data_IF_635851448367
#
_entry.id   IF_635851448367
#
_cell.length_a   1.000
_cell.length_b   1.000
_cell.length_c   1.000
_cell.angle_alpha   90.00
_cell.angle_beta   90.00
_cell.angle_gamma   90.00
#
_symmetry.space_group_name_H-M   'P 1'
#
loop_
_entity.id
_entity.type
_entity.pdbx_description
1 polymer ?
#
# COMPACT_ATOMS: atom_id res chain seq x y z
N UNK A 1 94.51 77.06 0.57
CA UNK A 1 94.73 77.20 2.04
C UNK A 1 94.85 75.83 2.70
N UNK A 2 95.87 74.85 2.61
CA UNK A 2 96.94 75.10 3.96
C UNK A 2 96.16 75.19 5.30
N UNK A 3 96.63 73.72 6.34
CA UNK A 3 97.44 72.59 6.45
C UNK A 3 96.86 71.70 6.80
N UNK A 4 97.53 70.35 6.83
CA UNK A 4 98.18 69.95 7.68
C UNK A 4 97.75 70.13 8.88
N UNK A 5 98.06 68.76 10.13
CA UNK A 5 98.87 67.65 9.62
C UNK A 5 98.10 66.83 11.15
N UNK A 6 99.01 65.71 11.58
CA UNK A 6 99.70 64.54 11.51
C UNK A 6 99.78 63.27 12.05
N UNK A 7 100.26 62.42 12.11
CA UNK A 7 101.04 61.31 12.52
C UNK A 7 100.10 60.40 14.14
N UNK A 8 100.48 59.60 14.26
CA UNK A 8 100.79 58.09 13.85
C UNK A 8 100.92 57.17 15.55
N UNK A 9 101.59 55.95 15.33
CA UNK A 9 100.90 55.30 14.76
C UNK A 9 100.34 53.20 15.08
N UNK A 10 101.13 52.09 14.34
CA UNK A 10 100.70 50.71 14.78
C UNK A 10 100.16 50.29 15.84
N UNK A 11 99.61 48.83 15.62
CA UNK A 11 100.38 47.68 15.35
C UNK A 11 99.58 46.63 14.74
N UNK A 12 99.37 46.04 13.49
CA UNK A 12 99.11 44.57 12.97
C UNK A 12 98.33 43.63 13.54
N UNK A 13 97.72 42.96 12.45
CA UNK A 13 97.63 41.83 11.92
C UNK A 13 95.63 41.07 12.97
N UNK A 14 95.20 40.78 11.33
CA UNK A 14 94.45 39.89 10.55
C UNK A 14 93.07 39.65 11.27
N UNK A 15 92.32 39.81 9.61
CA UNK A 15 91.41 38.35 9.07
C UNK A 15 89.92 38.23 10.51
N UNK A 16 89.09 38.55 10.07
CA UNK A 16 87.72 38.53 8.30
C UNK A 16 87.14 39.46 8.85
N UNK A 17 86.71 39.78 7.62
CA UNK A 17 85.43 40.54 6.47
C UNK A 17 84.14 39.40 6.82
N UNK A 18 83.53 39.80 7.23
CA UNK A 18 81.67 39.70 7.36
C UNK A 18 80.80 40.67 7.67
N UNK A 19 80.18 41.98 7.65
CA UNK A 19 79.46 42.81 8.29
C UNK A 19 78.10 41.88 8.16
N UNK A 20 77.18 42.34 9.13
CA UNK A 20 75.78 41.94 8.88
C UNK A 20 74.89 42.86 8.25
N UNK A 21 74.06 42.02 7.65
CA UNK A 21 72.90 42.72 6.68
C UNK A 21 71.46 42.50 8.12
N UNK A 22 70.77 43.92 8.36
CA UNK A 22 69.78 43.95 9.30
C UNK A 22 68.55 43.06 8.56
N UNK A 23 68.49 42.18 9.00
CA UNK A 23 66.88 41.05 8.63
C UNK A 23 65.81 41.89 9.31
N UNK A 24 64.33 42.14 8.66
CA UNK A 24 63.56 42.14 9.13
C UNK A 24 63.06 40.98 9.97
N UNK A 25 62.54 41.18 11.16
CA UNK A 25 61.40 40.57 11.68
C UNK A 25 60.35 39.85 11.14
N UNK A 26 60.18 39.48 10.47
CA UNK A 26 59.08 39.10 9.80
C UNK A 26 57.87 38.16 10.63
N UNK A 27 57.14 38.81 11.70
CA UNK A 27 56.59 37.99 12.63
C UNK A 27 55.67 37.47 12.13
N UNK A 28 55.94 35.88 11.85
CA UNK A 28 54.76 34.96 10.93
C UNK A 28 53.72 34.44 11.98
N UNK A 29 53.41 35.00 12.35
CA UNK A 29 51.67 34.97 12.83
C UNK A 29 51.12 33.99 11.85
N UNK A 30 51.22 32.82 12.11
CA UNK A 30 50.70 31.82 11.64
C UNK A 30 48.84 31.46 12.03
N UNK A 31 48.52 32.21 10.68
CA UNK A 31 46.85 32.66 10.81
C UNK A 31 46.87 31.03 11.11
N UNK A 32 46.02 30.16 11.91
CA UNK A 32 45.25 29.16 12.17
C UNK A 32 44.27 29.40 10.75
N UNK A 33 43.80 28.62 10.28
CA UNK A 33 42.65 28.57 9.11
C UNK A 33 42.07 28.14 9.78
N UNK A 34 40.49 29.62 9.77
CA UNK A 34 39.35 29.47 10.33
C UNK A 34 38.93 27.85 9.72
N UNK A 35 38.35 27.37 10.77
CA UNK A 35 37.52 26.07 10.30
C UNK A 35 36.75 26.53 8.80
N UNK A 36 36.32 26.18 8.19
CA UNK A 36 35.53 26.41 6.71
C UNK A 36 34.21 26.50 7.68
N UNK A 37 33.78 27.98 8.09
CA UNK A 37 32.34 27.79 8.78
C UNK A 37 31.09 26.83 8.39
N UNK A 38 30.68 25.88 9.36
CA UNK A 38 29.19 25.07 8.32
C UNK A 38 28.61 25.29 7.54
N UNK A 39 28.75 25.31 6.30
CA UNK A 39 28.03 26.19 5.17
C UNK A 39 26.80 25.25 5.36
N UNK A 40 25.57 26.06 6.23
CA UNK A 40 24.00 25.84 6.39
C UNK A 40 23.79 25.08 5.21
N UNK A 41 24.05 23.87 4.64
CA UNK A 41 23.62 23.68 3.37
C UNK A 41 21.94 23.73 3.08
N UNK A 42 21.84 24.62 1.77
CA UNK A 42 20.37 24.42 2.03
C UNK A 42 19.30 23.04 1.87
N UNK A 43 18.49 23.32 2.52
CA UNK A 43 17.98 22.05 2.66
C UNK A 43 17.23 21.57 1.50
N UNK A 44 17.78 20.30 1.51
CA UNK A 44 16.64 19.65 -0.05
C UNK A 44 14.95 19.26 0.70
N UNK A 45 14.59 18.35 -0.06
CA UNK A 45 13.15 17.57 0.24
C UNK A 45 14.05 15.77 1.29
N UNK A 46 15.36 15.44 0.62
CA UNK A 46 15.69 14.23 1.54
C UNK A 46 16.00 15.08 3.60
N UNK A 47 16.59 16.12 3.21
CA UNK A 47 16.77 16.43 4.82
C UNK A 47 15.80 16.84 5.29
N UNK A 48 14.59 17.17 4.49
CA UNK A 48 13.20 17.43 5.77
C UNK A 48 12.44 16.19 5.88
N UNK A 49 12.76 15.13 5.21
CA UNK A 49 12.27 13.94 5.58
C UNK A 49 12.42 12.81 6.66
N UNK A 50 14.08 13.23 6.38
CA UNK A 50 15.38 12.72 7.32
C UNK A 50 15.06 13.17 8.80
N UNK A 51 14.97 15.06 8.81
CA UNK A 51 14.50 15.26 10.14
C UNK A 51 13.32 14.97 11.10
N UNK A 52 12.20 14.15 10.36
CA UNK A 52 10.71 14.51 10.80
C UNK A 52 10.84 12.49 10.08
N UNK A 53 11.77 11.78 10.00
CA UNK A 53 11.56 9.92 10.07
C UNK A 53 11.34 9.64 11.22
N UNK A 54 10.03 9.28 11.92
CA UNK A 54 9.78 8.35 12.99
C UNK A 54 9.98 6.97 12.95
N UNK A 55 11.24 6.18 13.52
CA UNK A 55 11.50 4.58 13.29
C UNK A 55 10.90 4.29 13.86
N UNK A 56 11.04 3.09 13.40
CA UNK A 56 9.98 1.69 14.09
C UNK A 56 11.43 0.47 14.22
N UNK A 57 11.38 0.30 15.19
CA UNK A 57 12.62 -0.55 15.49
C UNK A 57 12.46 -2.08 15.35
N UNK A 58 11.47 -2.41 15.44
CA UNK A 58 10.67 -3.76 15.80
C UNK A 58 9.48 -3.42 14.51
N UNK A 59 9.11 -4.87 14.21
CA UNK A 59 7.53 -4.93 13.85
C UNK A 59 6.95 -5.37 14.67
N UNK A 60 6.40 -4.74 15.94
CA UNK A 60 5.64 -5.23 16.65
C UNK A 60 4.37 -4.41 17.07
N UNK A 61 3.57 -4.66 18.21
CA UNK A 61 2.30 -3.45 18.12
C UNK A 61 3.00 -2.51 19.12
N UNK A 62 3.84 -2.82 20.16
CA UNK A 62 4.38 -1.69 21.56
C UNK A 62 5.51 -1.23 20.73
N UNK A 63 6.05 -0.96 19.51
CA UNK A 63 7.18 -0.59 19.46
C UNK A 63 6.92 1.10 19.24
N UNK A 64 7.56 2.23 19.99
CA UNK A 64 6.85 3.53 20.22
C UNK A 64 6.90 4.48 18.33
N UNK A 65 7.43 3.64 17.24
CA UNK A 65 7.11 4.40 16.07
C UNK A 65 6.10 3.22 15.77
N UNK A 66 5.19 2.21 15.75
CA UNK A 66 4.37 1.23 15.50
C UNK A 66 3.13 2.42 16.51
N UNK A 67 3.20 2.23 17.42
CA UNK A 67 2.35 3.07 18.86
C UNK A 67 2.08 4.82 18.29
N UNK A 68 2.67 4.94 17.72
CA UNK A 68 3.03 6.83 17.30
C UNK A 68 1.78 6.68 15.64
N UNK A 69 2.46 5.34 14.86
CA UNK A 69 1.53 5.13 13.68
C UNK A 69 0.41 5.17 13.47
N UNK A 70 -0.08 3.99 14.78
CA UNK A 70 -1.55 3.73 14.91
C UNK A 70 -1.89 4.42 15.29
N UNK A 71 -1.58 5.62 16.31
CA UNK A 71 -2.61 6.83 16.96
C UNK A 71 -3.13 7.83 15.68
N UNK A 72 -1.74 7.96 14.81
CA UNK A 72 -2.16 8.76 13.73
C UNK A 72 -3.01 8.06 12.45
N UNK A 73 -3.13 6.99 12.58
CA UNK A 73 -3.97 6.56 11.59
C UNK A 73 -5.51 6.46 12.12
N UNK A 74 -5.54 5.65 13.24
CA UNK A 74 -7.04 5.96 14.19
C UNK A 74 -7.56 7.81 14.59
N UNK A 75 -6.72 8.77 14.06
CA UNK A 75 -7.52 10.14 13.74
C UNK A 75 -8.56 10.07 13.06
N UNK A 76 -8.22 9.03 12.06
CA UNK A 76 -9.60 9.19 10.80
C UNK A 76 -10.48 7.94 10.75
N UNK A 77 -11.19 7.95 10.57
CA UNK A 77 -12.47 6.96 10.72
C UNK A 77 -12.01 6.15 9.66
N UNK A 78 -11.75 5.95 8.93
CA UNK A 78 -10.99 4.86 7.89
C UNK A 78 -9.78 5.39 7.83
N UNK A 79 -8.56 4.07 7.82
CA UNK A 79 -7.56 4.16 7.24
C UNK A 79 -6.90 3.16 6.42
N UNK A 80 -6.40 3.80 5.24
CA UNK A 80 -6.20 2.85 3.87
C UNK A 80 -4.89 2.75 4.15
N UNK A 81 -4.41 0.89 4.40
CA UNK A 81 -3.10 0.40 5.15
C UNK A 81 -2.42 -0.05 3.78
N UNK A 82 -1.28 0.34 3.09
CA UNK A 82 -0.99 -0.03 1.65
C UNK A 82 0.00 -0.94 1.59
N UNK A 83 0.57 -2.01 0.37
CA UNK A 83 1.72 -2.39 0.98
C UNK A 83 2.25 -1.83 -0.75
N UNK A 84 3.67 -2.19 -1.14
CA UNK A 84 4.52 -2.25 -1.82
C UNK A 84 4.54 -3.23 -2.50
N UNK A 85 4.37 -4.25 -2.56
CA UNK A 85 4.31 -5.79 -2.98
C UNK A 85 3.08 -6.29 -2.21
N UNK A 86 2.20 -7.35 -3.39
CA UNK A 86 1.34 -8.35 -2.44
C UNK A 86 2.25 -9.60 -1.87
N UNK A 87 3.53 -9.69 -1.95
CA UNK A 87 4.43 -10.56 -1.84
C UNK A 87 5.16 -10.87 -0.73
N UNK A 88 5.46 -9.51 0.35
CA UNK A 88 6.38 -9.55 1.38
C UNK A 88 6.44 -9.44 2.53
N UNK A 89 6.63 -10.17 3.21
CA UNK A 89 6.75 -10.14 4.67
C UNK A 89 6.56 -8.89 5.68
N UNK A 90 7.31 -8.38 5.39
CA UNK A 90 7.59 -6.63 5.87
C UNK A 90 5.80 -5.73 6.07
N UNK A 91 5.50 -5.94 4.72
CA UNK A 91 4.53 -5.22 4.45
C UNK A 91 3.34 -5.53 5.09
N UNK A 92 2.90 -7.00 4.90
CA UNK A 92 1.48 -7.32 5.76
C UNK A 92 2.10 -7.11 7.23
N UNK A 93 3.38 -7.96 7.53
CA UNK A 93 3.50 -7.46 8.95
C UNK A 93 3.57 -6.40 9.57
N UNK A 94 3.73 -5.17 9.04
CA UNK A 94 3.78 -4.17 9.75
C UNK A 94 2.11 -3.58 10.16
N UNK A 95 1.17 -3.56 8.70
CA UNK A 95 -0.18 -4.27 8.94
C UNK A 95 -1.32 -4.69 9.88
N UNK A 96 -0.27 -5.98 9.97
CA UNK A 96 -0.93 -6.85 11.14
C UNK A 96 -0.30 -6.26 12.59
N UNK A 97 0.75 -5.38 12.94
CA UNK A 97 0.57 -5.14 14.32
C UNK A 97 0.21 -3.50 14.26
N UNK A 98 0.02 -2.71 13.53
CA UNK A 98 -1.13 -1.93 13.28
C UNK A 98 -2.25 -2.32 13.42
N UNK A 99 -2.61 -3.43 13.09
CA UNK A 99 -4.02 -3.51 13.38
C UNK A 99 -4.29 -4.04 14.83
N UNK A 100 -3.42 -5.01 15.29
CA UNK A 100 -3.14 -5.36 17.25
C UNK A 100 -3.45 -3.80 17.22
N UNK A 101 -2.58 -3.03 17.36
CA UNK A 101 -2.36 -1.80 18.14
C UNK A 101 -3.50 -1.08 18.13
N UNK A 102 -4.18 -0.86 16.94
CA UNK A 102 -5.77 0.24 17.26
C UNK A 102 -6.84 -0.69 17.70
N UNK A 103 -6.49 -2.37 17.53
CA UNK A 103 -8.35 -2.12 18.20
C UNK A 103 -7.95 -2.54 19.42
N UNK A 104 -6.21 -2.59 20.11
CA UNK A 104 -6.41 -2.32 21.88
C UNK A 104 -6.60 -1.33 22.44
N UNK A 105 -6.08 -0.13 21.44
CA UNK A 105 -5.80 1.78 22.24
C UNK A 105 -5.93 2.35 21.70
N UNK A 106 -7.13 1.52 20.64
CA UNK A 106 -7.59 2.88 19.30
C UNK A 106 -9.53 2.63 18.86
N UNK A 107 -9.89 1.21 19.45
CA UNK A 107 -11.11 1.24 19.33
C UNK A 107 -11.25 0.27 17.91
N UNK A 108 -10.66 0.17 16.77
CA UNK A 108 -10.72 -0.35 15.18
C UNK A 108 -12.07 -1.59 15.89
N UNK A 109 -12.88 -1.44 14.61
CA UNK A 109 -13.91 -2.46 15.15
C UNK A 109 -14.25 -3.20 13.38
N UNK A 110 -13.55 -2.68 12.55
CA UNK A 110 -13.86 -3.22 11.40
C UNK A 110 -12.64 -3.50 10.40
N UNK A 111 -11.71 -4.80 10.10
CA UNK A 111 -10.62 -5.04 9.13
C UNK A 111 -10.93 -5.25 7.47
N UNK A 112 -11.47 -4.56 7.03
CA UNK A 112 -11.56 -4.46 5.56
C UNK A 112 -10.50 -5.27 4.72
N UNK A 113 -11.07 -5.86 3.90
CA UNK A 113 -9.79 -6.64 3.25
C UNK A 113 -9.57 -6.48 1.21
N UNK A 114 -8.68 -6.42 0.66
CA UNK A 114 -8.89 -6.51 -0.53
C UNK A 114 -9.24 -8.08 -0.64
N UNK A 115 -9.90 -8.86 -0.68
CA UNK A 115 -10.29 -9.54 -1.46
C UNK A 115 -12.13 -9.98 -1.30
N UNK A 116 -12.54 -10.84 -1.66
CA UNK A 116 -13.80 -11.21 -1.91
C UNK A 116 -14.59 -12.08 -0.82
N UNK A 117 -15.97 -11.13 -0.63
CA UNK A 117 -16.30 -11.83 0.79
C UNK A 117 -16.45 -13.61 1.28
N UNK A 118 -16.53 -14.39 0.23
CA UNK A 118 -16.88 -15.82 1.04
C UNK A 118 -15.92 -16.06 1.50
N UNK A 119 -14.06 -15.79 1.11
CA UNK A 119 -13.09 -16.26 1.19
C UNK A 119 -13.09 -15.66 2.75
N UNK A 120 -13.08 -14.51 2.99
CA UNK A 120 -12.91 -13.73 3.95
C UNK A 120 -14.00 -14.04 5.73
N UNK A 121 -15.42 -14.63 4.90
CA UNK A 121 -16.02 -14.72 5.83
C UNK A 121 -15.60 -15.95 6.53
N UNK A 122 -14.78 -16.92 5.83
CA UNK A 122 -14.09 -18.19 7.15
C UNK A 122 -13.04 -17.49 7.63
N UNK A 123 -12.34 -16.26 7.75
CA UNK A 123 -11.54 -15.52 8.08
C UNK A 123 -12.38 -14.77 9.55
N UNK A 124 -13.10 -14.43 9.07
CA UNK A 124 -14.04 -13.87 10.45
C UNK A 124 -14.83 -14.96 11.52
N UNK A 125 -15.25 -15.91 10.93
CA UNK A 125 -15.72 -16.99 11.56
C UNK A 125 -14.87 -17.54 12.26
N UNK A 126 -13.20 -17.34 11.50
CA UNK A 126 -12.75 -18.57 12.75
C UNK A 126 -12.11 -17.06 14.02
N UNK A 127 -11.80 -15.57 13.30
CA UNK A 127 -11.93 -14.43 14.46
C UNK A 127 -12.52 -14.34 15.37
N UNK A 128 -13.90 -14.99 14.97
CA UNK A 128 -14.94 -14.55 15.94
C UNK A 128 -15.15 -15.18 17.05
N UNK A 129 -13.82 -16.05 17.40
CA UNK A 129 -14.19 -16.69 18.39
C UNK A 129 -15.05 -17.94 18.62
N UNK A 130 -16.15 -18.46 17.96
CA UNK A 130 -17.04 -19.18 17.81
C UNK A 130 -16.12 -20.77 17.75
N UNK A 131 -16.60 -21.39 18.50
CA UNK A 131 -15.75 -23.25 18.54
C UNK A 131 -15.82 -23.83 16.92
N UNK A 132 -14.33 -24.17 17.03
CA UNK A 132 -13.87 -24.82 15.65
C UNK A 132 -12.63 -25.84 16.38
N UNK A 133 -12.72 -26.52 15.00
CA UNK A 133 -11.63 -27.50 15.42
C UNK A 133 -10.11 -27.09 14.55
N UNK A 134 -10.19 -26.29 13.69
CA UNK A 134 -9.20 -25.74 13.03
C UNK A 134 -8.06 -24.99 13.78
N UNK A 135 -6.94 -25.08 13.36
CA UNK A 135 -5.70 -24.24 13.42
C UNK A 135 -5.93 -22.95 12.46
N UNK A 136 -5.78 -21.85 12.83
CA UNK A 136 -5.57 -20.59 11.99
C UNK A 136 -4.92 -20.88 10.55
N UNK A 137 -3.74 -21.12 10.56
CA UNK A 137 -3.04 -22.00 9.69
C UNK A 137 -3.79 -22.42 8.40
N UNK A 138 -4.64 -23.81 8.97
CA UNK A 138 -5.78 -24.48 8.61
C UNK A 138 -7.12 -23.42 7.63
N UNK A 139 -7.77 -22.71 8.62
CA UNK A 139 -8.56 -21.99 8.02
C UNK A 139 -8.02 -20.71 7.08
N UNK A 140 -6.72 -20.55 6.87
CA UNK A 140 -5.87 -19.20 5.97
C UNK A 140 -5.94 -20.04 4.68
N UNK A 141 -5.25 -21.44 4.81
CA UNK A 141 -5.13 -22.60 3.39
C UNK A 141 -6.16 -22.91 2.89
N UNK A 142 -7.22 -22.96 3.50
CA UNK A 142 -8.98 -23.72 2.96
C UNK A 142 -10.30 -22.43 2.52
N UNK A 143 -9.68 -21.27 3.07
CA UNK A 143 -10.69 -20.38 2.70
C UNK A 143 -10.30 -20.08 0.87
N UNK A 144 -11.90 -19.92 0.36
CA UNK A 144 -11.63 -19.21 -1.10
C UNK A 144 -10.97 -17.77 -0.69
N UNK A 145 -9.72 -17.30 -0.80
CA UNK A 145 -8.98 -15.79 -1.15
C UNK A 145 -7.78 -16.14 -1.48
N UNK A 146 -7.74 -15.14 -2.45
CA UNK A 146 -6.44 -14.93 -3.07
C UNK A 146 -5.24 -15.71 -2.34
N UNK A 147 -4.02 -16.33 -3.03
CA UNK A 147 -3.58 -17.23 -2.81
C UNK A 147 -2.37 -16.08 -1.76
N UNK A 148 -1.77 -14.97 -2.03
CA UNK A 148 -0.98 -13.98 -1.77
C UNK A 148 -1.54 -13.87 -0.05
N UNK A 149 -2.54 -13.64 0.20
CA UNK A 149 -3.21 -13.76 1.75
C UNK A 149 -3.03 -14.94 2.46
N UNK A 150 -2.19 -16.18 1.86
CA UNK A 150 -2.17 -17.70 3.20
C UNK A 150 -0.99 -17.47 3.58
N UNK A 151 -0.52 -16.54 4.27
CA UNK A 151 1.03 -16.25 4.96
C UNK A 151 0.69 -16.43 6.42
N UNK A 152 1.69 -17.19 6.85
CA UNK A 152 1.98 -16.85 8.63
C UNK A 152 1.25 -15.95 8.92
N UNK A 153 1.75 -14.48 8.73
CA UNK A 153 0.86 -13.26 9.09
C UNK A 153 -0.25 -13.00 9.27
N UNK A 154 -1.17 -13.51 8.12
CA UNK A 154 -2.54 -13.56 8.41
C UNK A 154 -2.91 -14.95 9.54
N UNK A 155 -2.44 -15.84 9.41
CA UNK A 155 -2.34 -16.79 10.95
C UNK A 155 -2.56 -16.39 11.88
N UNK A 156 -1.44 -15.60 12.24
CA UNK A 156 -1.58 -14.98 13.56
C UNK A 156 -2.28 -13.67 13.63
N UNK A 157 -2.64 -12.91 12.87
CA UNK A 157 -3.47 -11.45 13.15
C UNK A 157 -5.08 -12.49 13.36
N UNK A 158 -5.06 -13.56 13.06
CA UNK A 158 -6.37 -13.94 12.95
C UNK A 158 -6.49 -15.34 14.06
N UNK A 159 -4.92 -15.56 14.45
CA UNK A 159 -5.18 -16.15 15.60
C UNK A 159 -4.98 -15.08 16.87
N UNK A 160 -4.59 -13.69 17.12
CA UNK A 160 -4.72 -12.57 17.79
C UNK A 160 -5.95 -12.29 17.60
N UNK A 161 -7.10 -11.80 16.35
CA UNK A 161 -8.20 -11.51 16.79
C UNK A 161 -9.23 -12.17 17.20
N UNK A 162 -9.22 -13.72 17.40
CA UNK A 162 -9.85 -14.79 17.89
C UNK A 162 -9.53 -14.68 19.27
N UNK A 163 -8.21 -14.06 19.66
CA UNK A 163 -7.96 -14.43 21.40
C UNK A 163 -8.39 -12.92 21.84
N UNK A 164 -8.75 -11.69 21.16
CA UNK A 164 -8.90 -10.15 21.74
C UNK A 164 -10.74 -10.74 21.80
N UNK A 165 -10.90 -11.37 20.44
CA UNK A 165 -12.41 -11.14 20.67
C UNK A 165 -13.20 -12.23 21.37
N UNK A 166 -12.33 -13.17 21.77
CA UNK A 166 -12.76 -14.02 22.89
C UNK A 166 -12.97 -13.77 24.07
N UNK A 167 -12.38 -12.71 24.59
CA UNK A 167 -12.32 -11.73 25.86
C UNK A 167 -13.68 -10.42 25.77
N UNK A 168 -13.72 -10.06 24.50
CA UNK A 168 -14.24 -8.93 24.43
C UNK A 168 -15.24 -8.77 23.18
N UNK A 169 -16.40 -9.21 23.34
CA UNK A 169 -17.38 -9.85 23.01
C UNK A 169 -18.22 -8.75 23.00
N UNK A 170 -18.18 -7.84 23.24
CA UNK A 170 -19.32 -6.14 23.38
C UNK A 170 -18.30 -5.28 22.16
N UNK A 171 -17.06 -5.60 21.99
CA UNK A 171 -16.12 -4.80 20.75
C UNK A 171 -15.54 -5.49 19.98
N UNK A 172 -15.98 -6.62 19.30
CA UNK A 172 -15.84 -7.83 18.73
C UNK A 172 -15.10 -6.77 17.30
N UNK A 173 -14.31 -7.10 16.98
CA UNK A 173 -13.49 -6.70 15.77
C UNK A 173 -13.74 -8.00 14.66
N UNK A 174 -14.41 -7.42 13.75
CA UNK A 174 -15.16 -8.07 12.19
C UNK A 174 -14.02 -8.00 11.25
N UNK A 175 -13.64 -9.22 10.42
CA UNK A 175 -12.89 -9.33 9.16
C UNK A 175 -14.20 -9.37 8.02
N UNK A 176 -13.78 -8.33 6.78
CA UNK A 176 -14.53 -8.09 5.60
C UNK A 176 -13.83 -7.76 4.35
N UNK A 177 -14.39 -8.97 3.44
CA UNK A 177 -13.56 -8.77 1.97
C UNK A 177 -15.15 -7.59 1.34
N UNK A 178 -14.77 -6.83 0.53
CA UNK A 178 -14.87 -5.99 -0.04
C UNK A 178 -14.59 -5.87 -1.74
N UNK A 179 -14.10 -6.93 -2.36
CA UNK A 179 -13.33 -6.98 -3.61
C UNK A 179 -14.99 -8.05 -4.33
N UNK A 180 -15.21 -7.62 -5.48
CA UNK A 180 -15.87 -8.18 -6.00
C UNK A 180 -15.77 -8.98 -7.42
N UNK A 181 -14.95 -10.03 -7.23
CA UNK A 181 -14.51 -11.11 -8.01
C UNK A 181 -14.70 -12.32 -7.86
N UNK A 182 -16.14 -12.56 -7.46
CA UNK A 182 -16.62 -13.37 -7.11
C UNK A 182 -18.07 -14.01 -7.86
N UNK A 183 -18.46 -13.06 -8.62
CA UNK A 183 -19.64 -13.26 -9.47
C UNK A 183 -20.79 -14.75 -9.06
N UNK A 184 -20.18 -15.57 -9.58
CA UNK A 184 -20.52 -16.87 -9.67
C UNK A 184 -20.72 -17.81 -8.30
N UNK A 185 -20.28 -17.18 -7.29
CA UNK A 185 -20.54 -17.31 -5.71
C UNK A 185 -21.53 -16.33 -4.94
N UNK A 186 -21.25 -15.08 -5.30
CA UNK A 186 -21.84 -14.24 -4.80
C UNK A 186 -24.01 -14.49 -5.28
N UNK A 187 -24.25 -14.67 -6.90
CA UNK A 187 -25.15 -14.51 -7.26
C UNK A 187 -25.84 -16.30 -6.84
N UNK A 188 -25.02 -17.37 -6.53
CA UNK A 188 -25.34 -18.56 -6.08
C UNK A 188 -25.89 -18.71 -4.67
N UNK A 189 -25.21 -17.99 -3.33
CA UNK A 189 -25.62 -17.37 -1.95
C UNK A 189 -26.62 -16.58 -2.17
N UNK A 190 -26.78 -15.80 -3.31
CA UNK A 190 -28.37 -14.22 -3.21
C UNK A 190 -29.33 -14.94 -3.95
N UNK A 191 -29.23 -16.16 -4.90
CA UNK A 191 -30.19 -17.14 -4.76
C UNK A 191 -30.82 -18.03 -3.65
N UNK A 192 -29.69 -18.84 -3.14
CA UNK A 192 -30.15 -19.72 -1.96
C UNK A 192 -30.73 -18.81 -1.02
N UNK A 193 -30.47 -17.55 -0.88
CA UNK A 193 -31.23 -16.25 -0.07
C UNK A 193 -32.57 -15.88 0.05
N UNK A 194 -33.02 -16.34 -1.59
CA UNK A 194 -34.03 -16.30 -2.12
C UNK A 194 -34.83 -16.84 -1.94
N UNK A 195 -34.58 -18.40 -2.28
CA UNK A 195 -35.03 -19.18 -2.60
C UNK A 195 -35.93 -20.15 -1.17
N UNK A 196 -35.61 -19.34 0.10
CA UNK A 196 -36.03 -19.84 1.51
C UNK A 196 -37.36 -18.88 1.82
N UNK A 197 -38.05 -17.98 1.00
CA UNK A 197 -38.80 -16.95 0.98
C UNK A 197 -39.87 -16.75 -0.35
N UNK A 198 -38.98 -17.20 -1.34
CA UNK A 198 -39.85 -17.29 -2.78
C UNK A 198 -39.12 -18.68 -3.50
N UNK A 199 -39.10 -19.61 -3.62
CA UNK A 199 -38.29 -20.67 -4.88
C UNK A 199 -38.90 -19.96 -5.94
N UNK A 200 -39.78 -19.55 -6.32
CA UNK A 200 -40.61 -19.59 -7.90
C UNK A 200 -39.86 -18.21 -8.07
N UNK A 201 -40.04 -16.94 -7.52
CA UNK A 201 -38.58 -16.00 -8.05
C UNK A 201 -37.47 -16.43 -8.34
N UNK A 202 -36.79 -17.35 -7.43
CA UNK A 202 -35.08 -17.81 -7.40
C UNK A 202 -35.03 -18.26 -8.47
N UNK A 203 -36.35 -19.24 -9.24
CA UNK A 203 -36.02 -20.03 -10.20
C UNK A 203 -35.67 -19.34 -11.34
N UNK A 204 -36.61 -18.56 -11.24
CA UNK A 204 -37.53 -18.14 -12.18
C UNK A 204 -35.55 -17.07 -12.59
N UNK A 205 -34.98 -16.41 -12.04
CA UNK A 205 -34.01 -15.94 -11.96
C UNK A 205 -32.54 -16.28 -12.53
N UNK A 206 -32.99 -17.97 -12.02
CA UNK A 206 -31.75 -18.81 -12.11
C UNK A 206 -31.31 -19.25 -13.35
N UNK A 207 -32.32 -19.18 -14.53
CA UNK A 207 -32.22 -19.77 -15.77
C UNK A 207 -30.94 -18.52 -16.22
N UNK A 208 -31.51 -17.16 -16.30
CA UNK A 208 -30.24 -16.12 -16.86
C UNK A 208 -28.90 -16.31 -16.24
N UNK A 209 -29.09 -17.01 -14.82
CA UNK A 209 -27.76 -16.97 -14.12
C UNK A 209 -26.45 -18.47 -14.45
N UNK A 210 -27.52 -19.47 -14.83
CA UNK A 210 -27.19 -20.59 -15.37
C UNK A 210 -25.75 -20.59 -15.74
N UNK A 211 -25.48 -19.47 -17.05
CA UNK A 211 -23.85 -19.49 -17.41
C UNK A 211 -22.87 -19.28 -16.87
N UNK A 212 -23.32 -18.52 -15.26
CA UNK A 212 -22.18 -18.56 -14.10
C UNK A 212 -22.69 -19.22 -12.57
N UNK A 213 -23.66 -20.29 -13.08
CA UNK A 213 -23.77 -21.00 -11.92
C UNK A 213 -23.66 -22.63 -12.35
N UNK A 214 -22.85 -22.81 -12.87
CA UNK A 214 -22.14 -24.03 -13.16
C UNK A 214 -21.56 -24.64 -12.38
N UNK A 215 -20.71 -25.66 -12.53
CA UNK A 215 -19.62 -26.29 -10.97
C UNK A 215 -18.21 -26.03 -11.67
N UNK A 216 -17.78 -25.66 -12.87
CA UNK A 216 -16.75 -25.00 -13.40
C UNK A 216 -16.68 -23.75 -13.13
N UNK A 217 -17.85 -23.21 -13.55
CA UNK A 217 -17.60 -21.81 -12.91
C UNK A 217 -17.20 -21.47 -11.98
N UNK A 218 -17.94 -22.08 -10.76
CA UNK A 218 -17.81 -21.75 -9.04
C UNK A 218 -16.05 -21.88 -8.70
N UNK A 219 -15.63 -23.00 -9.57
CA UNK A 219 -14.45 -23.85 -9.26
C UNK A 219 -13.27 -22.17 -9.67
N UNK A 220 -13.78 -22.09 -11.32
CA UNK A 220 -12.70 -20.79 -11.74
C UNK A 220 -12.46 -20.07 -10.88
N UNK A 221 -11.14 -19.14 -11.11
CA UNK A 221 -10.53 -18.01 -11.04
C UNK A 221 -11.80 -17.12 -11.73
N UNK A 222 -11.89 -15.95 -11.18
CA UNK A 222 -13.58 -14.80 -11.90
C UNK A 222 -12.68 -14.37 -13.52
N UNK A 223 -11.56 -14.13 -13.60
CA UNK A 223 -11.28 -13.60 -14.96
C UNK A 223 -11.11 -15.05 -15.93
N UNK A 224 -11.05 -16.39 -15.52
CA UNK A 224 -11.49 -16.95 -16.24
C UNK A 224 -12.89 -18.14 -16.40
N UNK A 225 -13.39 -17.31 -15.24
CA UNK A 225 -15.05 -17.72 -15.36
C UNK A 225 -15.62 -16.56 -16.84
N UNK A 226 -15.17 -15.67 -16.93
CA UNK A 226 -15.56 -14.44 -17.80
C UNK A 226 -15.38 -15.37 -19.06
N UNK A 227 -14.01 -15.58 -19.36
CA UNK A 227 -13.88 -15.86 -20.80
C UNK A 227 -14.65 -17.08 -21.14
N UNK A 228 -15.29 -18.29 -20.24
CA UNK A 228 -15.90 -18.92 -20.55
C UNK A 228 -17.78 -18.71 -21.15
N UNK A 229 -17.92 -16.92 -20.82
CA UNK A 229 -19.21 -16.65 -20.85
C UNK A 229 -19.34 -15.88 -22.42
N UNK A 230 -19.86 -15.18 -23.27
CA UNK A 230 -20.37 -14.60 -24.15
C UNK A 230 -20.96 -13.53 -23.59
N UNK A 231 -20.52 -11.65 -23.97
CA UNK A 231 -21.28 -10.64 -23.30
C UNK A 231 -22.42 -10.72 -23.57
N UNK A 232 -23.06 -11.48 -24.50
CA UNK A 232 -24.63 -11.23 -23.88
C UNK A 232 -25.16 -12.17 -22.87
N UNK A 233 -24.49 -13.07 -22.74
CA UNK A 233 -24.69 -13.73 -21.20
C UNK A 233 -24.45 -13.22 -20.08
N UNK A 234 -22.89 -12.25 -20.34
CA UNK A 234 -22.93 -11.38 -18.98
C UNK A 234 -23.52 -10.08 -18.70
N UNK A 235 -24.55 -9.62 -19.99
CA UNK A 235 -25.69 -8.63 -20.14
C UNK A 235 -27.06 -9.23 -19.17
N UNK A 236 -26.99 -10.57 -19.64
CA UNK A 236 -28.19 -11.03 -18.98
C UNK A 236 -27.84 -12.07 -17.68
N UNK A 237 -27.17 -12.12 -16.96
CA UNK A 237 -26.34 -12.59 -15.77
C UNK A 237 -26.19 -10.93 -14.74
N UNK A 238 -25.80 -9.76 -15.35
CA UNK A 238 -26.31 -9.07 -14.89
C UNK A 238 -27.76 -8.39 -14.37
N UNK A 239 -28.12 -8.24 -15.38
CA UNK A 239 -29.79 -7.91 -15.41
C UNK A 239 -30.57 -8.91 -14.32
N UNK A 240 -30.22 -10.00 -14.08
CA UNK A 240 -30.83 -11.25 -13.51
C UNK A 240 -30.07 -10.23 -12.19
N UNK A 241 -28.86 -10.41 -11.55
CA UNK A 241 -28.50 -9.45 -10.72
C UNK A 241 -29.02 -8.35 -10.15
N UNK A 242 -29.45 -7.70 -10.71
CA UNK A 242 -30.60 -6.82 -10.59
C UNK A 242 -31.61 -6.71 -10.40
N UNK A 243 -32.18 -7.62 -10.50
CA UNK A 243 -33.77 -8.60 -10.24
C UNK A 243 -33.44 -8.60 -8.98
N UNK A 244 -32.48 -9.61 -8.68
CA UNK A 244 -32.44 -10.82 -7.30
C UNK A 244 -31.93 -9.49 -6.50
N UNK A 245 -31.38 -8.18 -6.67
CA UNK A 245 -31.02 -7.39 -5.65
C UNK A 245 -32.01 -6.71 -5.42
N UNK A 246 -33.42 -6.50 -6.82
CA UNK A 246 -34.64 -5.77 -6.13
C UNK A 246 -35.55 -6.76 -5.11
N UNK A 247 -35.90 -8.27 -5.79
CA UNK A 247 -36.51 -9.15 -4.61
C UNK A 247 -36.02 -9.10 -3.56
N UNK A 248 -34.87 -9.32 -2.82
CA UNK A 248 -34.27 -9.74 -1.66
C UNK A 248 -34.71 -8.42 -1.08
N UNK A 249 -34.52 -6.80 -1.71
CA UNK A 249 -34.87 -6.16 -0.79
C UNK A 249 -36.39 -5.64 -0.29
N UNK A 250 -37.62 -6.46 -1.71
CA UNK A 250 -38.49 -6.35 -1.29
C UNK A 250 -38.88 -7.72 0.38
N UNK A 251 -38.34 -8.75 0.19
CA UNK A 251 -38.45 -9.81 1.18
C UNK A 251 -37.54 -9.10 2.65
N UNK A 252 -36.72 -8.15 2.48
CA UNK A 252 -36.41 -7.36 3.67
C UNK A 252 -34.73 -7.66 3.89
N UNK A 253 -34.48 -8.90 3.20
CA UNK A 253 -33.34 -9.49 3.11
C UNK A 253 -31.62 -8.66 2.73
N UNK A 254 -31.62 -7.79 3.82
CA UNK A 254 -30.75 -6.16 3.02
C UNK A 254 -29.05 -7.16 2.65
N UNK A 255 -28.67 -7.74 3.65
CA UNK A 255 -27.47 -8.56 3.59
C UNK A 255 -26.75 -9.42 2.08
N UNK A 256 -28.33 -10.45 2.00
CA UNK A 256 -28.19 -11.16 0.46
C UNK A 256 -28.62 -10.42 -0.68
N UNK A 257 -29.36 -8.98 -1.14
CA UNK A 257 -29.49 -7.94 -1.62
C UNK A 257 -27.94 -7.28 -1.79
N UNK A 258 -27.24 -7.14 -1.08
CA UNK A 258 -26.07 -6.48 -1.13
C UNK A 258 -24.83 -7.66 -1.67
N UNK A 259 -25.19 -9.03 -0.91
CA UNK A 259 -24.31 -9.74 -1.97
C UNK A 259 -25.39 -10.19 -3.62
N UNK A 260 -26.15 -9.77 -3.56
CA UNK A 260 -26.61 -9.62 -5.01
C UNK A 260 -25.62 -8.41 -5.93
N UNK A 261 -26.16 -7.58 -5.25
CA UNK A 261 -25.44 -6.40 -5.97
C UNK A 261 -23.89 -6.67 -6.18
N UNK A 262 -23.08 -7.22 -5.49
CA UNK A 262 -21.60 -7.45 -5.57
C UNK A 262 -21.50 -8.34 -6.89
N UNK A 263 -22.36 -9.51 -6.43
CA UNK A 263 -22.50 -10.49 -7.80
C UNK A 263 -22.87 -9.42 -8.82
N UNK A 264 -23.68 -8.50 -9.94
CA UNK A 264 -23.79 -7.63 -10.34
C UNK A 264 -22.06 -7.01 -11.06
N UNK A 265 -21.56 -6.05 -10.06
CA UNK A 265 -20.27 -5.44 -9.86
C UNK A 265 -19.26 -6.26 -10.16
N UNK A 266 -19.41 -7.39 -9.47
CA UNK A 266 -18.15 -8.10 -10.67
C UNK A 266 -18.48 -8.77 -11.77
N UNK A 267 -19.25 -8.84 -12.30
CA UNK A 267 -19.69 -9.12 -13.93
C UNK A 267 -19.65 -7.46 -14.48
N UNK A 268 -19.92 -6.70 -14.02
CA UNK A 268 -19.73 -4.77 -14.50
C UNK A 268 -18.39 -4.74 -14.46
N UNK A 269 -17.58 -5.03 -13.60
CA UNK A 269 -15.61 -4.69 -13.37
C UNK A 269 -15.44 -4.84 -14.78
N UNK A 270 -15.58 -6.06 -15.30
CA UNK A 270 -14.65 -6.75 -15.99
C UNK A 270 -15.26 -6.96 -17.65
N UNK A 271 -16.27 -5.93 -18.06
CA UNK A 271 -17.18 -5.56 -19.13
C UNK A 271 -16.53 -6.58 -20.29
N UNK A 272 -15.35 -6.75 -20.71
CA UNK A 272 -14.72 -6.77 -21.79
C UNK A 272 -13.54 -8.18 -21.70
N UNK A 273 -13.90 -8.72 -20.59
CA UNK A 273 -12.92 -9.99 -20.72
C UNK A 273 -14.07 -11.64 -20.45
N UNK A 274 -14.90 -10.84 -21.30
CA UNK A 274 -15.96 -12.07 -22.22
C UNK A 274 -14.94 -13.29 -22.85
N UNK A 275 -15.39 -14.19 -23.68
CA UNK A 275 -14.98 -15.09 -24.62
C UNK A 275 -14.58 -14.13 -26.25
N UNK A 276 -16.04 -13.36 -26.32
CA UNK A 276 -16.18 -12.33 -27.39
C UNK A 276 -15.68 -11.31 -27.07
N UNK A 277 -15.22 -10.74 -25.67
CA UNK A 277 -14.78 -9.30 -25.59
C UNK A 277 -13.63 -8.76 -26.46
N UNK A 278 -13.62 -7.55 -26.01
CA UNK A 278 -12.62 -6.57 -27.01
C UNK A 278 -11.85 -5.48 -25.25
N UNK A 279 -10.93 -6.23 -25.33
CA UNK A 279 -9.77 -5.17 -24.29
C UNK A 279 -9.26 -3.91 -25.01
N UNK A 280 -9.41 -3.85 -26.32
CA UNK A 280 -9.04 -2.91 -27.11
C UNK A 280 -10.17 -1.04 -26.85
N UNK A 281 -11.21 -2.06 -26.32
CA UNK A 281 -11.95 -0.74 -25.68
C UNK A 281 -11.97 -0.48 -24.56
N UNK A 282 -10.98 -0.86 -23.21
CA UNK A 282 -10.61 -0.58 -22.11
C UNK A 282 -10.03 0.38 -22.09
N UNK A 283 -11.42 1.48 -21.28
CA UNK A 283 -11.10 2.95 -21.33
C UNK A 283 -10.81 2.87 -19.56
N UNK A 284 -10.09 4.20 -18.97
CA UNK A 284 -9.99 4.53 -17.65
C UNK A 284 -10.95 4.18 -16.90
N UNK A 285 -12.23 3.91 -16.98
CA UNK A 285 -13.44 4.02 -16.43
C UNK A 285 -13.36 2.31 -15.85
N UNK A 286 -13.04 1.67 -17.20
CA UNK A 286 -13.17 0.64 -16.92
C UNK A 286 -12.09 -0.27 -15.97
N UNK A 287 -11.10 0.78 -16.03
CA UNK A 287 -9.59 0.07 -14.85
C UNK A 287 -10.30 0.24 -13.69
N UNK A 288 -10.74 1.56 -13.81
CA UNK A 288 -10.96 2.27 -12.32
C UNK A 288 -12.55 1.12 -11.43
N UNK A 289 -13.41 0.43 -12.71
CA UNK A 289 -14.49 0.30 -12.00
C UNK A 289 -14.29 -0.70 -10.75
N UNK A 290 -14.00 -1.52 -10.73
CA UNK A 290 -13.16 -2.71 -9.69
C UNK A 290 -12.91 -1.80 -8.10
N UNK A 291 -12.18 -0.54 -8.55
CA UNK A 291 -11.82 0.38 -6.98
C UNK A 291 -13.14 1.15 -6.89
N UNK A 292 -14.26 1.78 -7.73
CA UNK A 292 -16.11 2.20 -7.61
C UNK A 292 -16.11 1.13 -6.29
N UNK A 293 -16.04 -0.08 -6.62
CA UNK A 293 -17.31 -1.21 -6.51
C UNK A 293 -16.05 -1.08 -4.63
N UNK A 294 -15.30 -1.79 -5.02
CA UNK A 294 -14.12 -1.50 -3.24
C UNK A 294 -14.71 -0.83 -2.48
N UNK A 295 -15.11 0.85 -3.14
CA UNK A 295 -14.89 1.43 -2.27
C UNK A 295 -16.60 1.50 -2.07
N UNK A 296 -17.30 1.43 -2.37
CA UNK A 296 -18.89 1.44 -2.76
C UNK A 296 -19.16 0.32 -1.27
N UNK A 297 -18.45 -0.79 -1.45
CA UNK A 297 -18.57 -1.84 -0.48
C UNK A 297 -17.67 -1.81 0.53
N UNK A 298 -16.51 -0.83 0.50
CA UNK A 298 -16.51 -0.10 2.11
C UNK A 298 -17.29 0.77 2.58
N UNK A 299 -17.98 1.63 2.15
CA UNK A 299 -18.59 2.68 2.80
C UNK A 299 -19.75 1.97 3.38
N UNK A 300 -20.15 0.89 2.70
CA UNK A 300 -21.35 0.21 2.66
C UNK A 300 -21.56 -0.55 4.29
N UNK A 301 -20.20 -1.15 4.52
CA UNK A 301 -19.85 -2.20 5.55
C UNK A 301 -19.38 -1.75 6.80
N UNK A 302 -18.45 -0.59 6.99
CA UNK A 302 -17.99 0.25 7.41
C UNK A 302 -19.12 0.99 8.45
N UNK A 303 -20.26 2.28 7.72
CA UNK A 303 -21.35 2.85 7.91
C UNK A 303 -20.05 3.86 8.70
N UNK A 304 -20.02 3.95 10.32
CA UNK A 304 -19.21 4.67 10.92
C UNK A 304 -18.54 4.34 12.14
N UNK A 305 -18.43 2.68 11.99
CA UNK A 305 -17.43 2.33 12.56
C UNK A 305 -15.83 2.70 12.22
N UNK A 306 -15.05 2.61 13.28
CA UNK A 306 -13.29 3.18 13.33
C UNK A 306 -12.73 1.65 12.55
N UNK A 307 -12.58 2.14 10.96
CA UNK A 307 -11.88 0.84 10.16
C UNK A 307 -11.02 0.87 9.70
N UNK A 308 -10.02 0.06 9.22
CA UNK A 308 -8.94 -0.69 8.27
C UNK A 308 -9.30 -0.96 6.87
N UNK A 309 -8.81 -0.13 5.64
CA UNK A 309 -8.65 -1.21 4.42
C UNK A 309 -7.00 -1.50 4.50
N UNK A 310 -7.12 -2.65 4.02
CA UNK A 310 -5.86 -3.80 3.95
C UNK A 310 -6.01 -4.09 2.19
N UNK A 311 -5.33 -3.18 1.66
CA UNK A 311 -4.56 -3.55 0.08
C UNK A 311 -3.56 -2.88 -0.28
N UNK A 312 -3.22 -3.15 -1.53
CA UNK A 312 -2.10 -2.76 -2.37
C UNK A 312 -2.33 -0.89 -2.30
N UNK A 313 -0.91 -0.16 -1.69
CA UNK A 313 -0.17 1.12 -2.23
C UNK A 313 -1.47 2.07 -3.26
N UNK A 314 -1.72 1.36 -4.20
CA UNK A 314 -2.59 2.05 -5.07
C UNK A 314 -4.53 1.92 -5.08
N UNK A 315 -4.47 0.70 -4.46
CA UNK A 315 -6.24 0.88 -3.98
C UNK A 315 -6.46 1.68 -2.89
N UNK A 316 -5.77 1.85 -2.34
CA UNK A 316 -5.85 2.97 -0.92
C UNK A 316 -5.22 4.19 -1.19
N UNK A 317 -4.71 4.41 -1.96
CA UNK A 317 -3.86 5.62 -2.53
C UNK A 317 -5.20 6.84 -2.64
N UNK A 318 -5.11 7.65 -1.65
CA UNK A 318 -5.93 8.93 -1.59
C UNK A 318 -6.09 9.66 -2.67
N UNK A 319 -5.87 9.62 -3.82
CA UNK A 319 -5.33 10.35 -5.02
C UNK A 319 -5.62 9.84 -6.29
N UNK A 320 -5.39 10.69 -7.00
CA UNK A 320 -5.28 9.77 -8.84
C UNK A 320 -4.33 9.96 -9.74
N UNK A 321 -3.59 8.88 -10.09
CA UNK A 321 -2.36 8.90 -10.81
C UNK A 321 -2.62 9.26 -11.73
N UNK A 322 -1.56 10.28 -12.40
CA UNK A 322 -0.70 11.12 -13.65
C UNK A 322 -0.01 10.00 -14.57
N UNK A 323 0.24 10.72 -15.26
CA UNK A 323 1.11 9.91 -16.44
C UNK A 323 0.44 8.82 -17.35
N UNK A 324 1.12 8.02 -17.90
CA UNK A 324 0.37 6.56 -17.92
C UNK A 324 -0.78 5.75 -17.51
N UNK A 325 -1.34 6.59 -16.23
CA UNK A 325 -2.23 6.36 -15.44
C UNK A 325 -3.22 7.12 -15.57
N UNK A 326 -2.99 8.43 -15.92
CA UNK A 326 -3.85 9.57 -15.69
C UNK A 326 -5.55 9.48 -15.64
N UNK A 327 -6.27 9.81 -15.21
CA UNK A 327 -8.04 9.20 -15.07
C UNK A 327 -7.92 7.58 -14.34
N UNK A 328 -7.36 6.86 -14.13
CA UNK A 328 -7.53 6.04 -12.93
C UNK A 328 -7.93 6.38 -12.08
N UNK A 329 -8.98 5.82 -11.33
CA UNK A 329 -9.55 6.13 -9.51
C UNK A 329 -9.51 4.97 -8.76
N UNK A 330 -8.96 5.59 -8.17
CA UNK A 330 -8.77 4.38 -6.63
C UNK A 330 -9.56 4.43 -5.96
N UNK A 331 -9.61 3.40 -5.15
CA UNK A 331 -10.29 3.21 -4.32
C UNK A 331 -10.61 4.34 -2.73
N UNK A 332 -8.71 4.42 -1.79
CA UNK A 332 -8.59 5.37 -1.14
C UNK A 332 -9.15 6.99 -1.80
N UNK A 333 -9.33 7.26 -3.19
CA UNK A 333 -9.15 8.54 -3.82
C UNK A 333 -11.12 8.78 -3.16
N UNK A 334 -11.75 7.79 -3.92
CA UNK A 334 -13.67 7.51 -3.54
C UNK A 334 -13.83 8.00 -2.06
N UNK A 335 -12.97 6.67 -0.84
CA UNK A 335 -13.02 7.12 0.29
C UNK A 335 -12.41 8.55 0.89
N UNK A 336 -11.58 8.90 -0.04
CA UNK A 336 -11.40 10.25 0.83
C UNK A 336 -12.26 11.73 -0.27
N UNK A 337 -12.90 11.54 -1.14
CA UNK A 337 -14.36 12.56 -1.43
C UNK A 337 -15.06 12.19 -0.97
N UNK A 338 -15.60 10.91 -0.18
CA UNK A 338 -16.62 11.00 0.41
C UNK A 338 -16.60 11.32 1.96
N UNK A 339 -15.45 10.79 2.32
CA UNK A 339 -15.20 11.01 4.23
C UNK A 339 -14.20 12.04 4.51
N UNK A 340 -13.54 13.04 3.24
CA UNK A 340 -12.39 14.09 3.46
C UNK A 340 -11.71 13.92 4.78
N UNK A 341 -11.72 14.33 5.54
CA UNK A 341 -10.39 14.21 6.82
C UNK A 341 -10.65 12.83 7.12
N UNK A 342 -11.81 12.52 7.31
CA UNK A 342 -12.25 10.74 7.60
C UNK A 342 -11.73 9.89 6.99
N UNK A 343 -10.91 10.02 6.07
CA UNK A 343 -9.88 8.85 5.11
C UNK A 343 -8.30 9.50 5.91
N UNK A 344 -7.34 8.41 6.05
CA UNK A 344 -6.07 8.56 5.97
C UNK A 344 -5.39 7.42 5.01
N UNK A 345 -4.85 7.95 3.87
CA UNK A 345 -4.32 6.93 3.06
C UNK A 345 -2.15 6.95 3.62
N UNK A 346 -2.44 5.74 3.91
CA UNK A 346 -0.62 4.90 4.46
C UNK A 346 -0.07 4.05 3.45
N UNK A 347 0.53 4.76 2.74
CA UNK A 347 1.97 3.74 1.67
C UNK A 347 2.97 3.09 2.33
N UNK A 348 3.37 1.51 1.96
CA UNK A 348 4.76 1.29 1.84
C UNK A 348 5.76 1.27 0.96
N UNK A 349 6.87 1.46 0.98
CA UNK A 349 8.06 1.92 -0.03
C UNK A 349 8.88 0.83 0.45
N UNK A 350 10.28 0.58 -0.54
CA UNK A 350 11.46 -0.08 -0.48
C UNK A 350 12.69 1.00 -0.75
N UNK A 351 13.53 0.33 -0.28
CA UNK A 351 14.64 0.23 -0.47
C UNK A 351 15.51 -0.28 -1.70
N UNK A 352 15.81 -1.84 -1.20
CA UNK A 352 15.56 -3.06 -1.50
C UNK A 352 14.72 -4.39 -1.78
N UNK A 353 13.97 -4.74 -2.55
CA UNK A 353 12.83 -5.66 -2.00
C UNK A 353 13.18 -7.30 -2.76
N UNK A 354 12.91 -8.07 -2.03
CA UNK A 354 13.05 -9.50 -2.53
C UNK A 354 11.56 -10.12 -2.23
N UNK A 355 10.78 -10.11 -3.41
CA UNK A 355 8.67 -10.95 -2.92
C UNK A 355 8.41 -12.06 -3.96
N UNK A 356 7.23 -12.04 -3.67
CA UNK A 356 6.62 -13.33 -4.78
C UNK A 356 5.59 -12.72 -5.63
N UNK A 357 5.86 -12.76 -6.85
CA UNK A 357 4.91 -12.63 -7.83
C UNK A 357 3.95 -13.67 -8.50
N UNK A 358 3.14 -13.76 -8.88
CA UNK A 358 3.17 -15.08 -10.39
C UNK A 358 3.70 -13.98 -11.76
N UNK A 359 4.38 -15.18 -12.42
CA UNK A 359 5.13 -14.54 -13.96
C UNK A 359 3.94 -14.01 -14.75
N UNK A 360 4.75 -12.27 -15.22
CA UNK A 360 4.00 -11.89 -16.02
C UNK A 360 4.88 -11.95 -17.40
N UNK A 361 3.40 -12.55 -18.54
CA UNK A 361 4.32 -13.03 -19.82
C UNK A 361 3.30 -13.69 -20.73
N UNK A 362 3.82 -13.51 -21.75
CA UNK A 362 3.07 -14.34 -23.09
C UNK A 362 3.05 -15.71 -23.11
N UNK A 363 2.45 -16.66 -22.47
CA UNK A 363 1.94 -18.08 -22.55
C UNK A 363 1.92 -18.62 -21.04
N UNK A 364 1.50 -17.53 -19.94
CA UNK A 364 0.98 -18.11 -18.69
C UNK A 364 0.33 -18.90 -18.82
N UNK A 365 0.62 -19.90 -17.77
CA UNK A 365 0.06 -20.99 -17.81
C UNK A 365 -1.28 -20.44 -16.57
N UNK A 366 -3.02 -21.11 -16.18
CA UNK A 366 -3.51 -20.79 -15.46
C UNK A 366 -2.98 -21.06 -13.61
N UNK A 367 -2.17 -22.09 -13.78
CA UNK A 367 -1.73 -22.79 -12.95
C UNK A 367 -0.41 -22.49 -12.27
N UNK A 368 0.26 -21.37 -12.57
CA UNK A 368 1.53 -20.97 -12.74
C UNK A 368 1.78 -20.30 -11.01
N UNK A 369 2.31 -20.81 -10.57
CA UNK A 369 3.87 -20.98 -9.35
C UNK A 369 4.09 -19.59 -8.79
N UNK A 370 3.93 -18.87 -7.87
CA UNK A 370 4.70 -17.93 -7.15
C UNK A 370 6.44 -17.71 -7.46
N UNK A 371 6.77 -16.91 -7.90
CA UNK A 371 8.10 -17.08 -8.13
C UNK A 371 8.92 -15.61 -7.71
N UNK A 372 9.72 -15.95 -7.15
CA UNK A 372 10.73 -14.48 -6.15
C UNK A 372 11.18 -13.44 -7.57
N UNK A 373 10.82 -12.58 -7.18
CA UNK A 373 11.46 -11.12 -7.79
C UNK A 373 12.38 -10.31 -6.85
N UNK A 374 13.25 -9.72 -7.47
CA UNK A 374 14.48 -8.59 -6.74
C UNK A 374 14.22 -7.95 -7.45
N UNK A 375 14.14 -6.72 -6.79
CA UNK A 375 14.04 -5.06 -7.07
C UNK A 375 14.56 -3.81 -6.09
N UNK A 376 15.42 -3.11 -6.69
CA UNK A 376 16.63 -1.84 -5.77
C UNK A 376 15.48 -0.57 -6.25
N UNK A 377 15.65 0.14 -5.30
CA UNK A 377 14.63 1.05 -5.33
C UNK A 377 14.86 2.18 -6.72
N UNK A 378 14.52 2.39 -8.04
CA UNK A 378 15.37 3.27 -8.92
C UNK A 378 15.76 5.16 -8.93
N UNK A 379 16.21 5.72 -9.19
CA UNK A 379 16.26 6.71 -9.12
C UNK A 379 15.13 7.34 -9.67
N UNK A 380 15.66 8.75 -9.18
CA UNK A 380 14.63 10.02 -9.30
C UNK A 380 12.61 9.33 -8.93
N UNK A 381 12.94 7.99 -8.06
CA UNK A 381 11.42 7.61 -7.69
C UNK A 381 11.12 8.47 -5.67
N UNK A 382 10.15 7.76 -5.38
CA UNK A 382 9.81 8.13 -4.25
C UNK A 382 10.21 7.01 -3.00
N UNK A 383 10.14 5.83 -3.43
CA UNK A 383 10.74 4.91 -3.03
C UNK A 383 12.50 5.02 -2.80
N UNK A 384 13.17 5.79 -3.81
CA UNK A 384 14.57 5.98 -3.59
C UNK A 384 14.67 7.42 -2.71
N UNK A 385 13.97 8.28 -2.70
CA UNK A 385 13.78 9.82 -2.16
C UNK A 385 13.62 9.30 -0.40
N UNK A 386 12.87 8.25 0.00
CA UNK A 386 12.70 7.76 1.38
C UNK A 386 13.84 7.40 2.02
N UNK A 387 14.21 6.31 1.04
CA UNK A 387 15.61 5.52 1.28
C UNK A 387 16.56 6.67 1.10
N UNK A 388 17.03 7.02 1.12
CA UNK A 388 17.76 8.24 1.14
C UNK A 388 17.59 9.63 2.10
N UNK A 389 16.44 9.17 2.71
CA UNK A 389 15.79 9.93 4.01
C UNK A 389 16.06 8.90 5.17
N UNK A 390 16.09 7.63 5.41
CA UNK A 390 16.27 7.16 6.37
C UNK A 390 16.58 5.38 5.99
N UNK A 391 17.87 5.34 6.36
CA UNK A 391 18.50 3.44 6.52
C UNK A 391 17.67 2.39 7.14
N UNK A 392 16.54 3.05 7.82
CA UNK A 392 16.21 1.92 8.89
C UNK A 392 14.55 2.00 8.29
N UNK A 393 14.17 1.26 9.12
CA UNK A 393 12.22 1.32 8.64
C UNK A 393 11.98 2.58 9.46
N UNK A 394 11.26 3.48 8.50
CA UNK A 394 10.59 4.75 9.37
C UNK A 394 9.39 5.24 8.81
N UNK A 395 8.64 5.67 8.89
CA UNK A 395 7.50 6.33 8.71
C UNK A 395 7.99 7.63 8.39
N UNK A 396 6.75 8.44 7.76
CA UNK A 396 7.10 10.26 7.49
C UNK A 396 5.58 10.54 7.63
N UNK A 397 5.02 11.21 8.59
CA UNK A 397 3.79 12.08 8.11
C UNK A 397 3.67 13.14 6.56
N UNK A 398 3.34 13.39 6.04
CA UNK A 398 2.75 14.37 5.11
C UNK A 398 2.51 15.68 5.60
N UNK A 399 1.96 15.74 6.52
CA UNK A 399 1.30 16.46 7.40
C UNK A 399 2.09 17.70 8.38
N UNK A 400 3.58 16.67 8.68
CA UNK A 400 4.41 17.58 9.73
C UNK A 400 5.44 18.48 8.61
N UNK A 401 5.28 18.36 7.17
CA UNK A 401 6.46 18.97 6.76
C UNK A 401 6.47 20.44 6.61
N UNK A 402 7.44 21.37 6.47
CA UNK A 402 7.36 22.52 6.70
C UNK A 402 6.60 23.53 6.12
N UNK A 403 5.92 24.16 5.67
CA UNK A 403 5.02 25.51 5.37
C UNK A 403 5.77 25.63 4.36
N UNK A 404 6.49 25.63 3.36
CA UNK A 404 7.51 26.29 2.54
C UNK A 404 7.11 26.03 1.25
N UNK A 405 7.92 27.04 -0.13
CA UNK A 405 7.97 26.75 -1.53
C UNK A 405 8.37 25.31 -1.80
N UNK A 406 9.21 25.07 -1.51
CA UNK A 406 9.96 23.94 -1.94
C UNK A 406 8.91 22.61 -1.24
N UNK A 407 8.77 22.21 -0.57
CA UNK A 407 7.42 21.27 0.06
C UNK A 407 6.38 21.82 -0.69
N UNK A 408 5.96 22.60 -0.87
CA UNK A 408 4.78 22.80 -1.83
C UNK A 408 4.55 22.64 -3.45
N UNK A 409 6.32 22.77 -3.88
CA UNK A 409 6.13 22.28 -5.43
C UNK A 409 6.83 21.34 -5.42
N UNK A 410 6.92 20.11 -4.37
CA UNK A 410 7.36 18.64 -4.19
C UNK A 410 6.46 17.87 -4.13
N UNK A 411 4.79 18.63 -3.11
CA UNK A 411 3.51 17.70 -2.99
C UNK A 411 3.14 17.85 -4.81
N UNK A 412 3.15 18.82 -5.76
CA UNK A 412 2.65 18.74 -6.74
C UNK A 412 3.22 18.41 -7.50
N UNK A 413 4.51 18.27 -8.01
CA UNK A 413 5.75 17.60 -8.68
C UNK A 413 5.06 16.23 -9.10
N UNK A 414 5.03 15.93 -9.62
CA UNK A 414 5.06 14.08 -10.15
C UNK A 414 6.21 13.65 -10.12
N UNK A 415 6.00 12.17 -9.35
CA UNK A 415 7.59 11.48 -9.00
C UNK A 415 6.88 9.93 -9.19
N UNK A 416 8.10 9.58 -9.72
CA UNK A 416 7.99 8.08 -10.07
C UNK A 416 7.55 7.17 -8.67
N UNK A 417 6.64 6.11 -9.01
CA UNK A 417 6.33 5.59 -7.64
C UNK A 417 6.54 4.25 -8.19
N UNK A 418 7.19 2.96 -8.00
CA UNK A 418 7.44 1.78 -8.18
C UNK A 418 6.00 1.25 -7.62
N UNK A 419 5.73 -0.10 -7.92
CA UNK A 419 3.94 -0.40 -8.28
C UNK A 419 4.42 -2.22 -8.58
N UNK A 420 3.85 -3.21 -7.76
CA UNK A 420 4.23 -4.81 -8.09
C UNK A 420 3.13 -5.21 -8.17
N UNK A 421 1.87 -5.63 -8.03
CA UNK A 421 0.81 -6.24 -7.92
C UNK A 421 0.88 -8.01 -7.84
N UNK A 422 0.12 -8.63 -8.15
CA UNK A 422 -0.18 -10.04 -7.99
C UNK A 422 1.11 -10.90 -8.98
N UNK A 423 0.93 -9.56 -10.06
CA UNK A 423 2.10 -10.32 -11.18
C UNK A 423 2.99 -9.26 -11.10
N UNK A 424 4.45 -9.75 -11.54
CA UNK A 424 5.51 -9.17 -12.08
C UNK A 424 6.44 -9.72 -13.09
N UNK A 425 6.81 -9.16 -14.04
CA UNK A 425 8.26 -9.83 -14.68
C UNK A 425 9.76 -9.88 -13.85
N UNK A 426 9.93 -10.51 -14.50
CA UNK A 426 11.36 -11.09 -14.16
C UNK A 426 12.57 -9.90 -14.07
N UNK A 427 12.02 -9.20 -15.37
CA UNK A 427 13.35 -7.99 -15.96
C UNK A 427 12.48 -6.68 -15.36
N UNK A 428 12.98 -5.74 -14.32
CA UNK A 428 12.31 -4.20 -14.04
C UNK A 428 12.12 -4.19 -15.66
N UNK A 429 10.58 -3.31 -15.70
CA UNK A 429 9.98 -3.01 -16.72
C UNK A 429 9.53 -1.26 -16.91
N UNK A 430 9.52 -0.81 -17.28
CA UNK A 430 8.97 0.88 -18.03
C UNK A 430 7.63 1.42 -17.26
N UNK A 431 6.51 -0.11 -17.47
CA UNK A 431 5.03 -0.24 -16.67
C UNK A 431 5.40 0.16 -15.21
N UNK A 432 6.15 -0.99 -14.57
CA UNK A 432 6.03 -0.59 -12.79
C UNK A 432 5.99 0.69 -12.23
N UNK A 433 7.11 1.72 -13.28
CA UNK A 433 6.63 2.98 -12.73
C UNK A 433 5.38 3.87 -13.00
N UNK A 434 4.78 4.30 -12.07
CA UNK A 434 3.22 4.79 -12.14
C UNK A 434 4.35 6.49 -11.96
N UNK A 435 3.29 7.46 -11.96
CA UNK A 435 3.48 8.82 -12.11
C UNK A 435 2.32 9.74 -11.65
N UNK A 436 2.99 10.07 -10.12
CA UNK A 436 1.89 10.89 -8.78
C UNK A 436 1.99 11.94 -8.26
N UNK A 437 1.71 12.98 -7.97
CA UNK A 437 2.08 14.10 -7.19
C UNK A 437 1.66 13.88 -5.79
N UNK A 438 2.87 13.65 -4.82
CA UNK A 438 2.61 12.98 -3.40
C UNK A 438 1.38 13.60 -2.59
N UNK A 439 1.30 14.70 -2.61
CA UNK A 439 0.33 15.15 -1.91
C UNK A 439 -0.77 15.39 -2.01
N UNK A 440 -1.53 14.75 -3.14
CA UNK A 440 -2.47 14.25 -3.20
C UNK A 440 -2.94 12.80 -2.85
N UNK A 441 -2.05 11.77 -2.98
CA UNK A 441 -2.00 10.38 -2.96
C UNK A 441 -2.16 10.16 -1.59
N UNK A 442 -1.23 10.56 -0.67
CA UNK A 442 -0.66 10.02 0.83
C UNK A 442 -0.66 11.15 1.47
N UNK A 443 -1.39 10.55 2.93
CA UNK A 443 -0.93 11.20 4.21
C UNK A 443 0.46 10.78 4.90
N UNK A 444 0.45 9.41 4.78
CA UNK A 444 1.41 8.97 5.82
C UNK A 444 2.16 8.12 4.52
N UNK A 445 3.37 8.37 4.83
CA UNK A 445 4.26 7.17 3.83
C UNK A 445 5.23 5.91 5.03
N UNK A 446 5.41 4.88 4.40
CA UNK A 446 6.63 4.35 5.28
C UNK A 446 7.95 3.65 4.08
N UNK A 447 9.04 3.85 4.64
CA UNK A 447 10.18 2.70 4.07
C UNK A 447 10.58 2.15 4.33
N UNK A 448 10.59 0.96 3.80
CA UNK A 448 11.53 -0.18 4.65
C UNK A 448 12.96 -0.31 4.04
N UNK A 449 13.69 -0.95 4.63
CA UNK A 449 15.18 -0.81 4.01
C UNK A 449 15.46 -2.67 3.04
N UNK A 450 14.63 -2.86 3.51
CA UNK A 450 14.67 -4.63 2.91
C UNK A 450 13.55 -5.31 2.99
N UNK A 451 12.40 -5.47 1.93
CA UNK A 451 11.48 -6.67 1.97
C UNK A 451 11.95 -7.86 1.10
N UNK A 452 11.35 -8.75 2.06
CA UNK A 452 11.44 -10.01 2.36
C UNK A 452 10.62 -11.05 2.12
N UNK A 453 10.69 -11.54 0.75
CA UNK A 453 9.34 -12.94 0.46
C UNK A 453 8.05 -13.30 1.61
N UNK A 454 6.93 -13.33 1.10
CA UNK A 454 6.16 -13.77 2.09
C UNK A 454 6.06 -14.85 2.40
N UNK A 455 5.90 -15.98 3.60
CA UNK A 455 5.86 -16.53 4.43
C UNK A 455 4.59 -17.84 4.03
N UNK A 456 4.28 -18.34 2.64
CA UNK A 456 3.29 -18.80 2.08
C UNK A 456 3.08 -19.68 3.38
N UNK A 457 1.41 -20.40 3.13
CA UNK A 457 1.01 -21.81 4.57
C UNK A 457 0.67 -23.01 3.52
#
# INVERSE_FOLDING_TARGET
MILLHHHDPLSRRKFLLATASAGLLAACASRVPAEPADTVRAPTMTSLLAAQAVPIRHLVPDDPGVVALARRLAASQMAGLGEATHGSHQDAQLKSVLVQNMVENHGLRLVLLEANRTGVAQFDAYASAAPTGLLAADAVRQAPVFSILKTEVMADLLTWLRGWNAVNADRRVRVVGVDCQASSIDAGDALAALATVDSGAADAIAVALAPILTAEARAARHDLMLKQIASAQRLEAEAACRMLEAELQRAGLEDAAFTARRAWQGLNAFEYETSDGDMSRATREYWSRRDVFMAENALFVAQSEPTVLWGHNIHVAGGRPGGQSAGYVPSGAILRDRLGAGYTALVQEFAEATFLALPAGAGEAPDAAPVTIARTARPDTLNALLASASGQTAWFDLADLPQNSMVAQWRETPIGLEWYGAKASSEPQTSDVLTVPPGSLFDVMVIHPELTPSRML
#
